data_IF_429202680389
#
_entry.id   IF_429202680389
#
_cell.length_a   1.000
_cell.length_b   1.000
_cell.length_c   1.000
_cell.angle_alpha   90.00
_cell.angle_beta   90.00
_cell.angle_gamma   90.00
#
_symmetry.space_group_name_H-M   'P 1'
#
loop_
_entity.id
_entity.type
_entity.pdbx_description
1 polymer ?
#
# COMPACT_ATOMS: atom_id res chain seq x y z
N UNK A 1 -14.23 11.16 4.87
CA UNK A 1 -13.60 9.89 5.36
C UNK A 1 -13.20 10.68 7.02
N UNK A 2 -13.48 9.81 8.23
CA UNK A 2 -12.84 9.98 9.45
C UNK A 2 -11.57 9.58 10.02
N UNK A 3 -10.62 10.47 10.30
CA UNK A 3 -9.14 10.26 10.69
C UNK A 3 -8.83 8.97 11.70
N UNK A 4 -9.95 8.24 12.38
CA UNK A 4 -10.03 7.08 13.54
C UNK A 4 -9.92 5.77 12.27
N UNK A 5 -11.45 6.14 10.95
CA UNK A 5 -11.72 5.20 10.11
C UNK A 5 -9.93 5.14 9.14
N UNK A 6 -9.88 5.90 8.87
CA UNK A 6 -8.58 5.72 8.04
C UNK A 6 -7.09 5.08 8.70
N UNK A 7 -7.11 5.54 10.28
CA UNK A 7 -6.32 4.74 11.11
C UNK A 7 -6.51 3.25 11.38
N UNK A 8 -7.91 2.71 11.52
CA UNK A 8 -8.43 1.24 11.50
C UNK A 8 -8.14 0.98 10.00
N UNK A 9 -8.21 1.36 9.35
CA UNK A 9 -8.25 0.82 7.61
C UNK A 9 -6.49 0.73 7.41
N UNK A 10 -5.73 1.34 7.94
CA UNK A 10 -4.49 1.36 7.43
C UNK A 10 -3.70 0.17 8.27
N UNK A 11 -4.30 0.00 9.49
CA UNK A 11 -4.01 -0.87 10.65
C UNK A 11 -4.26 -2.25 10.41
N UNK A 12 -5.55 -2.38 9.29
CA UNK A 12 -6.08 -3.85 9.05
C UNK A 12 -5.10 -4.27 7.49
N UNK A 13 -4.92 -3.14 6.37
CA UNK A 13 -4.02 -3.39 5.75
C UNK A 13 -2.51 -3.70 5.85
N UNK A 14 -2.08 -3.18 7.30
CA UNK A 14 -0.80 -3.49 7.51
C UNK A 14 -0.42 -5.06 8.06
N UNK A 15 -1.69 -6.03 8.79
CA UNK A 15 -2.11 -7.04 9.06
C UNK A 15 -2.13 -8.25 7.77
N UNK A 16 -3.12 -7.58 7.16
CA UNK A 16 -3.29 -8.22 5.79
C UNK A 16 -1.86 -7.89 5.17
N UNK A 17 -0.25 -7.05 4.91
CA UNK A 17 0.31 -7.42 4.34
C UNK A 17 1.05 -8.01 5.05
N UNK A 18 1.42 -8.09 6.31
CA UNK A 18 2.12 -9.38 6.87
C UNK A 18 1.85 -10.81 6.67
N UNK A 19 0.52 -10.86 6.89
CA UNK A 19 -0.02 -12.05 6.64
C UNK A 19 0.06 -12.85 5.33
N UNK A 20 0.57 -11.93 4.26
CA UNK A 20 0.44 -12.19 2.77
C UNK A 20 1.99 -11.90 2.07
N UNK A 21 3.05 -11.62 2.84
CA UNK A 21 4.33 -11.18 2.31
C UNK A 21 4.92 -11.83 1.67
N UNK A 22 5.01 -13.41 1.89
CA UNK A 22 5.24 -14.33 0.57
C UNK A 22 4.71 -14.67 -0.64
N UNK A 23 3.39 -14.40 -0.76
CA UNK A 23 2.78 -14.54 -1.76
C UNK A 23 2.58 -13.26 -2.56
N UNK A 24 3.04 -11.83 -2.05
CA UNK A 24 3.40 -10.53 -2.16
C UNK A 24 4.62 -10.80 -3.08
N UNK A 25 5.51 -11.09 -2.02
CA UNK A 25 7.19 -11.00 -2.39
C UNK A 25 7.29 -11.62 -3.85
N UNK A 26 6.75 -13.37 -4.32
CA UNK A 26 6.78 -13.74 -5.32
C UNK A 26 6.27 -12.91 -6.70
N UNK A 27 5.32 -11.76 -6.22
CA UNK A 27 4.57 -11.06 -7.52
C UNK A 27 5.44 -9.92 -7.86
N UNK A 28 5.87 -9.24 -6.59
CA UNK A 28 6.34 -7.70 -6.09
C UNK A 28 8.07 -7.39 -6.17
N UNK A 29 8.62 -8.46 -6.17
CA UNK A 29 10.03 -8.63 -5.49
C UNK A 29 10.53 -7.27 -6.30
N UNK A 30 11.26 -6.49 -5.02
CA UNK A 30 12.26 -4.92 -6.07
C UNK A 30 11.17 -4.01 -6.56
N UNK A 31 10.11 -3.96 -6.04
CA UNK A 31 8.99 -2.65 -6.07
C UNK A 31 9.10 -2.27 -5.28
N UNK A 32 7.95 -1.20 -4.81
CA UNK A 32 7.19 -0.32 -3.97
C UNK A 32 5.75 -0.87 -4.20
N UNK A 33 5.47 -1.13 -3.78
CA UNK A 33 3.98 -1.18 -3.50
C UNK A 33 2.69 -0.79 -2.62
N UNK A 34 1.83 -0.12 -2.99
CA UNK A 34 0.89 0.64 -2.95
C UNK A 34 -0.70 -0.17 -2.21
N UNK A 35 -0.68 -0.46 -1.16
CA UNK A 35 -2.05 -1.52 -0.08
C UNK A 35 -2.90 -0.76 0.14
N UNK A 36 -4.43 -1.06 -0.10
CA UNK A 36 -5.27 -0.57 0.87
C UNK A 36 -6.35 -1.73 1.04
N UNK A 37 -6.86 -1.97 2.28
CA UNK A 37 -7.56 -2.73 3.00
C UNK A 37 -6.66 -4.28 2.30
N UNK A 38 -7.29 -5.14 1.53
CA UNK A 38 -6.92 -7.00 1.35
C UNK A 38 -6.19 -6.64 0.00
N UNK A 39 -6.05 -5.74 -0.77
CA UNK A 39 -5.13 -5.87 -1.80
C UNK A 39 -4.24 -4.84 -1.80
N UNK A 40 -3.34 -5.18 -2.99
CA UNK A 40 -2.18 -4.20 -3.61
C UNK A 40 -3.03 -3.40 -4.89
N UNK A 41 -2.96 -2.19 -4.86
CA UNK A 41 -3.68 -0.97 -5.68
C UNK A 41 -3.19 -0.75 -6.78
N UNK A 42 -2.10 -0.45 -6.23
CA UNK A 42 -0.57 0.00 -7.56
C UNK A 42 0.61 -0.48 -6.78
N UNK A 43 1.67 -0.44 -7.90
CA UNK A 43 3.09 -0.45 -7.34
C UNK A 43 3.98 0.18 -8.64
N UNK A 44 5.37 0.39 -8.11
CA UNK A 44 6.73 0.86 -8.71
C UNK A 44 7.89 0.42 -8.52
N UNK A 45 8.87 0.53 -9.31
CA UNK A 45 10.45 0.70 -8.93
C UNK A 45 10.43 1.55 -8.45
N UNK A 46 10.48 2.75 -8.73
CA UNK A 46 10.28 4.17 -8.10
C UNK A 46 9.25 4.57 -7.09
N UNK A 47 9.62 5.04 -5.56
CA UNK A 47 8.39 5.31 -4.93
C UNK A 47 8.05 6.37 -5.16
N UNK A 48 8.75 7.65 -5.58
CA UNK A 48 8.15 8.92 -5.89
C UNK A 48 7.00 8.90 -7.19
N UNK A 49 7.51 8.12 -8.34
CA UNK A 49 6.73 7.42 -9.52
C UNK A 49 5.27 7.02 -8.51
N UNK A 50 5.50 6.01 -7.82
CA UNK A 50 4.25 5.67 -6.89
C UNK A 50 2.73 6.27 -5.98
N UNK A 51 3.96 7.39 -5.56
CA UNK A 51 3.53 8.41 -4.59
C UNK A 51 2.62 9.09 -5.29
N UNK A 52 3.30 9.78 -6.68
CA UNK A 52 2.95 10.73 -7.77
C UNK A 52 0.95 10.34 -7.82
N UNK A 53 1.12 9.05 -8.10
CA UNK A 53 -0.22 8.00 -9.24
C UNK A 53 -1.03 7.83 -7.73
N UNK A 54 -0.74 7.57 -6.62
CA UNK A 54 -1.67 7.97 -5.63
C UNK A 54 -2.18 8.90 -4.83
N UNK A 55 -1.55 10.31 -5.22
CA UNK A 55 -1.88 11.21 -4.88
C UNK A 55 -3.21 12.12 -6.33
N UNK A 56 -2.39 11.75 -7.49
CA UNK A 56 -3.55 12.40 -8.41
C UNK A 56 -4.70 11.62 -8.49
N UNK A 57 -4.76 10.25 -7.52
CA UNK A 57 -6.21 9.45 -7.36
C UNK A 57 -6.82 10.19 -6.10
N UNK A 58 -6.37 11.38 -5.14
CA UNK A 58 -6.86 11.37 -3.92
C UNK A 58 -6.79 10.40 -2.90
N UNK A 59 -5.63 9.52 -2.94
CA UNK A 59 -5.97 8.48 -2.00
C UNK A 59 -4.90 8.56 -1.17
N UNK A 60 -3.88 8.95 -1.85
CA UNK A 60 -2.71 9.66 -0.55
C UNK A 60 -2.81 11.32 -0.41
N UNK A 61 -2.46 12.04 1.41
CA UNK A 61 -1.98 11.01 2.64
C UNK A 61 -3.73 10.16 2.76
N UNK A 62 -4.08 8.79 2.62
CA UNK A 62 -4.91 8.42 3.21
C UNK A 62 -4.42 6.86 3.77
N UNK A 63 -5.84 6.19 3.98
CA UNK A 63 -5.56 4.51 4.62
C UNK A 63 -4.67 3.62 4.04
N UNK A 64 -3.94 4.18 2.74
CA UNK A 64 -3.39 3.18 2.13
C UNK A 64 -1.46 3.17 2.57
N UNK A 65 -1.28 1.67 2.58
CA UNK A 65 0.43 1.28 3.40
C UNK A 65 1.20 1.30 2.38
N UNK A 66 2.35 2.04 2.09
CA UNK A 66 3.18 1.73 1.02
C UNK A 66 4.41 1.31 1.90
N UNK A 67 4.70 -0.15 1.18
CA UNK A 67 5.75 -0.96 1.17
C UNK A 67 7.00 -1.46 0.21
N UNK A 68 7.99 -1.63 0.56
CA UNK A 68 9.05 -2.04 -0.60
C UNK A 68 9.37 -3.27 -0.29
N UNK A 69 9.19 -3.95 -1.35
CA UNK A 69 9.11 -5.88 -1.38
C UNK A 69 10.96 -6.13 -1.49
N UNK A 70 11.61 -6.62 -0.50
CA UNK A 70 12.69 -7.17 -1.01
C UNK A 70 12.32 -8.48 -0.71
#
# INVERSE_FOLDING_TARGET
MSLIGDLVEYRRTRIWLLENMERIRRAFKGMYIAALGEEVIDSDRDEHSLIRRLWSKGLFPGPVVIEYVS
#
